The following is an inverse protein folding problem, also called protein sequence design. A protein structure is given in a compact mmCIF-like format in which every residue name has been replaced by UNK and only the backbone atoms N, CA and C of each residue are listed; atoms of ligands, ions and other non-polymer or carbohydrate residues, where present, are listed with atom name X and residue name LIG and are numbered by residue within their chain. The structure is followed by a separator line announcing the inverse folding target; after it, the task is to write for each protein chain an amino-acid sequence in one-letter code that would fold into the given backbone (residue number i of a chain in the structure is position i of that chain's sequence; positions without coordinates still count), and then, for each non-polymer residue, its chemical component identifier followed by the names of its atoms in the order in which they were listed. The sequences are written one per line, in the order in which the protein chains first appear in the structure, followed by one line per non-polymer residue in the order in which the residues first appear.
data_IF_024304278245
#
_entry.id   IF_024304278245
#
_cell.length_a   1.000
_cell.length_b   1.000
_cell.length_c   1.000
_cell.angle_alpha   90.00
_cell.angle_beta   90.00
_cell.angle_gamma   90.00
#
_symmetry.space_group_name_H-M   'P 1'
#
loop_
_entity.id
_entity.type
_entity.pdbx_description
1 polymer ?
#
# COMPACT_ATOMS: atom_id res chain seq x y z
N UNK A 1 -0.21 16.76 0.64
CA UNK A 1 -1.10 15.58 0.79
C UNK A 1 -0.64 14.36 -0.42
N UNK A 2 -0.38 12.62 0.06
CA UNK A 2 0.36 12.04 -0.97
C UNK A 2 -0.04 11.86 -2.30
N UNK A 3 0.96 11.50 -3.08
CA UNK A 3 0.19 11.56 -4.52
C UNK A 3 -0.71 10.64 -4.80
N UNK A 4 -1.72 10.66 -4.79
CA UNK A 4 -2.96 10.15 -4.85
C UNK A 4 -3.39 10.39 -6.10
N UNK A 5 -2.89 9.05 -6.92
CA UNK A 5 -3.59 8.43 -8.12
C UNK A 5 -4.90 7.95 -8.11
N UNK A 6 -5.65 8.03 -9.14
CA UNK A 6 -6.85 7.31 -9.48
C UNK A 6 -6.89 5.37 -9.10
N UNK A 7 -7.64 5.25 -8.53
CA UNK A 7 -7.42 3.74 -7.99
C UNK A 7 -7.91 2.97 -9.25
N UNK A 8 -8.36 3.77 -10.58
CA UNK A 8 -9.02 3.03 -11.99
C UNK A 8 -7.93 2.22 -12.66
N UNK A 9 -7.43 1.27 -12.96
CA UNK A 9 -6.60 1.12 -13.59
C UNK A 9 -6.34 1.87 -14.97
N UNK A 10 -7.35 2.16 -15.62
CA UNK A 10 -7.30 2.70 -17.19
C UNK A 10 -7.11 4.64 -16.86
N UNK A 11 -7.06 4.30 -16.06
CA UNK A 11 -7.56 6.29 -15.34
C UNK A 11 -6.26 6.79 -15.12
N UNK A 12 -5.58 7.66 -15.61
CA UNK A 12 -3.99 8.34 -15.43
C UNK A 12 -3.69 9.76 -14.81
N UNK A 13 -5.41 10.00 -14.24
CA UNK A 13 -5.21 11.60 -13.50
C UNK A 13 -4.54 11.02 -12.42
N UNK A 14 -4.09 12.17 -11.85
CA UNK A 14 -3.13 12.54 -10.87
C UNK A 14 -4.16 13.60 -9.89
N UNK A 15 -4.25 13.38 -8.38
CA UNK A 15 -4.79 15.15 -7.80
C UNK A 15 -3.81 16.25 -7.97
N UNK A 16 -2.83 16.03 -8.68
CA UNK A 16 -2.52 17.41 -8.76
C UNK A 16 -2.34 18.08 -10.55
N UNK A 17 -2.85 17.33 -10.81
CA UNK A 17 -2.47 17.54 -12.97
C UNK A 17 -4.05 18.70 -13.09
N UNK A 18 -5.09 18.12 -13.01
CA UNK A 18 -6.33 18.76 -13.60
C UNK A 18 -7.24 19.38 -12.62
N UNK A 19 -7.32 21.11 -12.75
CA UNK A 19 -7.37 21.62 -11.82
C UNK A 19 -9.29 21.67 -11.52
N UNK A 20 -9.94 20.80 -12.50
CA UNK A 20 -11.04 20.50 -12.14
C UNK A 20 -11.92 18.98 -11.17
N UNK A 21 -10.51 18.23 -11.36
CA UNK A 21 -10.93 16.43 -10.78
C UNK A 21 -11.14 16.76 -9.73
N UNK A 22 -11.95 16.50 -8.48
CA UNK A 22 -12.15 16.12 -7.01
C UNK A 22 -11.70 14.49 -6.67
N UNK A 23 -11.11 14.21 -6.12
CA UNK A 23 -10.71 12.55 -5.45
C UNK A 23 -11.45 12.37 -4.20
N UNK A 24 -12.30 11.18 -4.17
CA UNK A 24 -12.97 10.76 -3.35
C UNK A 24 -12.07 9.25 -2.60
N UNK A 25 -11.88 9.69 -1.35
CA UNK A 25 -11.90 7.62 -0.81
C UNK A 25 -12.88 7.04 -1.08
N UNK A 26 -12.18 5.90 -1.16
CA UNK A 26 -12.91 4.55 -1.32
C UNK A 26 -13.44 3.96 -0.14
N UNK A 27 -15.24 3.93 0.22
CA UNK A 27 -15.61 3.97 1.28
C UNK A 27 -15.11 2.43 2.47
N UNK A 28 -15.08 3.44 3.70
CA UNK A 28 -14.70 1.93 4.19
C UNK A 28 -15.91 1.30 4.62
N UNK A 29 -17.23 1.58 4.85
CA UNK A 29 -18.17 0.66 4.78
C UNK A 29 -18.11 -0.82 3.52
N UNK A 30 -18.09 -1.81 4.20
CA UNK A 30 -17.66 -3.06 3.39
C UNK A 30 -18.81 -3.31 2.32
N UNK A 31 -20.07 -3.32 2.56
CA UNK A 31 -21.37 -3.40 1.76
C UNK A 31 -20.95 -1.97 0.70
N UNK A 32 -20.69 -0.77 0.77
CA UNK A 32 -20.31 -0.33 -0.70
C UNK A 32 -19.39 -0.15 -1.17
N UNK A 33 -17.94 -0.22 -0.16
CA UNK A 33 -16.82 -1.13 -0.75
C UNK A 33 -17.02 -1.84 -1.97
N UNK A 34 -17.84 -2.81 -1.44
CA UNK A 34 -18.22 -4.29 -2.42
C UNK A 34 -18.91 -3.72 -3.50
N UNK A 35 -19.99 -3.07 -3.64
CA UNK A 35 -20.44 -2.15 -4.87
C UNK A 35 -19.45 -1.39 -5.34
N UNK A 36 -18.86 -0.73 -5.30
CA UNK A 36 -17.38 0.02 -5.72
C UNK A 36 -16.45 -1.00 -6.41
N UNK A 37 -15.92 -1.84 -5.87
CA UNK A 37 -15.09 -3.20 -6.44
C UNK A 37 -15.86 -4.10 -7.32
N UNK A 38 -17.21 -3.93 -7.46
CA UNK A 38 -17.66 -4.96 -8.42
C UNK A 38 -18.27 -3.93 -9.42
N UNK A 39 -18.85 -2.66 -9.54
CA UNK A 39 -18.88 -2.13 -10.42
C UNK A 39 -17.18 -1.78 -11.00
N UNK A 40 -16.50 -1.84 -10.31
CA UNK A 40 -14.92 -1.15 -11.02
C UNK A 40 -14.17 -2.67 -11.33
N UNK A 41 -14.81 -4.02 -11.38
CA UNK A 41 -14.48 -5.37 -12.05
C UNK A 41 -12.86 -5.48 -11.25
N UNK A 42 -12.73 -4.77 -10.25
CA UNK A 42 -11.50 -5.52 -9.44
C UNK A 42 -11.40 -4.99 -7.57
N UNK A 43 -10.81 -5.68 -6.88
CA UNK A 43 -10.67 -4.83 -5.84
C UNK A 43 -9.98 -4.05 -5.31
N UNK A 44 -10.34 -2.73 -4.83
CA UNK A 44 -9.57 -1.59 -4.37
C UNK A 44 -9.00 -1.56 -3.09
N UNK A 45 -8.12 -1.09 -3.04
CA UNK A 45 -7.77 -0.56 -1.39
C UNK A 45 -7.90 0.37 -0.89
N UNK A 46 -7.93 0.13 0.53
CA UNK A 46 -8.91 0.59 1.50
C UNK A 46 -8.61 2.47 1.44
N UNK A 47 -6.87 2.61 1.20
CA UNK A 47 -6.57 4.32 1.60
C UNK A 47 -6.01 4.68 0.12
N UNK A 48 -7.34 3.85 -1.15
CA UNK A 48 -7.06 4.82 -2.18
C UNK A 48 -8.05 5.71 -2.90
N UNK A 49 -8.04 6.37 -3.69
CA UNK A 49 -9.08 7.28 -4.18
C UNK A 49 -9.81 7.37 -6.08
N UNK A 50 -10.79 7.39 -5.75
CA UNK A 50 -11.22 7.64 -7.57
C UNK A 50 -11.68 8.81 -7.87
N UNK A 51 -11.21 9.50 -8.87
CA UNK A 51 -11.78 10.48 -9.39
C UNK A 51 -12.81 11.28 -9.77
N UNK A 52 -13.60 12.10 -9.47
CA UNK A 52 -15.04 12.11 -10.21
C UNK A 52 -14.97 12.10 -10.79
N UNK A 53 -14.63 12.07 -12.33
CA UNK A 53 -15.14 11.61 -13.50
C UNK A 53 -15.97 10.02 -13.77
N UNK A 54 -15.35 9.33 -12.37
CA UNK A 54 -15.75 7.89 -12.69
C UNK A 54 -17.42 7.86 -12.10
N UNK A 55 -18.28 9.24 -12.03
CA UNK A 55 -19.43 9.29 -11.26
C UNK A 55 -20.40 10.22 -11.83
N UNK A 56 -21.12 10.11 -11.97
CA UNK A 56 -22.21 10.87 -12.88
C UNK A 56 -22.66 12.04 -11.99
N UNK A 57 -23.26 12.97 -12.98
CA UNK A 57 -23.03 14.56 -12.43
C UNK A 57 -24.39 14.45 -10.96
N UNK A 58 -25.71 13.23 -11.25
CA UNK A 58 -26.47 12.94 -10.74
C UNK A 58 -26.32 12.56 -9.44
N UNK A 59 -24.78 11.59 -9.08
CA UNK A 59 -24.17 10.79 -8.12
C UNK A 59 -23.74 12.34 -6.71
N UNK A 60 -24.08 13.56 -7.43
CA UNK A 60 -23.26 14.68 -6.63
C UNK A 60 -24.45 15.31 -5.33
N UNK A 61 -24.17 15.79 -4.43
CA UNK A 61 -25.24 16.53 -3.78
C UNK A 61 -25.26 17.74 -4.16
N UNK A 62 -26.18 18.41 -4.19
CA UNK A 62 -26.27 19.74 -5.18
C UNK A 62 -26.78 20.77 -3.47
N UNK A 63 -26.63 20.30 -2.23
CA UNK A 63 -26.89 20.87 -1.08
C UNK A 63 -25.49 22.02 -0.81
N UNK A 64 -24.29 21.92 -1.66
CA UNK A 64 -22.91 22.28 -0.88
C UNK A 64 -22.05 22.42 -2.20
N UNK A 65 -22.44 24.03 -2.61
CA UNK A 65 -21.61 24.39 -3.75
C UNK A 65 -19.60 24.43 -3.79
N UNK A 66 -19.39 24.48 -2.03
CA UNK A 66 -17.97 24.27 -1.84
C UNK A 66 -17.25 23.02 -1.68
N UNK A 67 -17.90 21.98 -1.60
CA UNK A 67 -17.57 20.40 -1.59
C UNK A 67 -18.15 19.60 -2.40
N UNK A 68 -17.81 19.13 -3.63
CA UNK A 68 -18.57 17.96 -4.41
C UNK A 68 -18.74 16.81 -3.44
N UNK A 69 -19.73 16.34 -2.73
CA UNK A 69 -19.69 15.37 -1.69
C UNK A 69 -20.64 14.40 -2.72
N UNK A 70 -20.12 13.25 -2.81
CA UNK A 70 -21.51 12.09 -3.16
C UNK A 70 -22.25 11.43 -2.56
N UNK A 71 -23.60 11.18 -3.20
CA UNK A 71 -24.65 10.96 -2.69
C UNK A 71 -24.36 9.42 -1.35
N UNK A 72 -25.12 8.95 -0.57
CA UNK A 72 -24.55 7.72 0.17
C UNK A 72 -24.93 6.68 -1.03
N UNK A 73 -25.36 6.13 -1.81
CA UNK A 73 -25.64 5.64 -3.11
C UNK A 73 -24.41 5.15 -4.00
N UNK A 74 -23.76 6.07 -4.08
CA UNK A 74 -23.40 6.43 -5.43
C UNK A 74 -21.96 5.42 -5.29
N UNK A 75 -22.29 5.12 -7.03
CA UNK A 75 -21.12 4.10 -7.13
C UNK A 75 -20.51 4.76 -8.51
N UNK A 76 -18.95 4.09 -8.81
CA UNK A 76 -18.91 4.63 -10.12
C UNK A 76 -18.98 4.00 -11.04
N UNK A 77 -19.67 4.71 -12.15
CA UNK A 77 -20.05 4.30 -13.08
C UNK A 77 -18.77 3.89 -14.37
N UNK A 78 -18.47 2.33 -14.21
CA UNK A 78 -17.36 2.23 -15.36
C UNK A 78 -17.29 2.19 -16.75
N UNK A 79 -18.28 2.65 -17.20
CA UNK A 79 -18.03 3.38 -19.17
C UNK A 79 -18.03 4.54 -18.80
N UNK A 80 -16.62 4.60 -18.19
CA UNK A 80 -15.52 5.80 -19.36
C UNK A 80 -15.53 4.67 -20.85
N UNK A 81 -16.97 4.88 -21.27
CA UNK A 81 -16.97 5.00 -22.59
C UNK A 81 -15.39 5.75 -23.20
N UNK A 82 -14.99 5.00 -24.16
CA UNK A 82 -13.20 5.44 -24.40
C UNK A 82 -13.93 6.38 -25.80
N UNK A 83 -14.11 7.62 -24.87
CA UNK A 83 -14.28 9.14 -25.28
C UNK A 83 -13.31 9.08 -26.28
N UNK A 84 -13.84 9.01 -27.49
CA UNK A 84 -14.04 10.21 -28.42
C UNK A 84 -13.26 11.03 -28.71
N UNK A 85 -11.86 10.90 -28.87
CA UNK A 85 -11.51 11.63 -29.24
C UNK A 85 -11.61 12.12 -30.55
N UNK A 86 -13.42 12.33 -30.74
CA UNK A 86 -14.10 12.79 -32.21
C UNK A 86 -13.75 14.34 -31.95
N UNK A 87 -12.77 14.81 -32.86
CA UNK A 87 -12.44 15.99 -32.38
C UNK A 87 -14.13 16.92 -32.67
N UNK A 88 -14.43 18.15 -31.63
CA UNK A 88 -15.60 18.63 -31.74
C UNK A 88 -15.66 19.44 -33.22
N UNK A 89 -15.83 18.42 -34.65
CA UNK A 89 -16.88 18.82 -35.69
C UNK A 89 -17.65 20.18 -35.02
N UNK A 90 -17.65 21.05 -35.61
CA UNK A 90 -18.42 22.70 -35.45
C UNK A 90 -19.67 21.89 -36.23
N UNK A 91 -21.06 21.80 -35.84
CA UNK A 91 -21.89 22.03 -37.11
C UNK A 91 -22.20 22.32 -38.37
N UNK A 92 -22.20 21.62 -39.29
CA UNK A 92 -22.05 21.94 -40.69
C UNK A 92 -21.78 20.41 -42.13
N UNK A 93 -23.18 19.99 -42.31
CA UNK A 93 -23.66 19.79 -42.90
C UNK A 93 -23.37 18.02 -43.35
N UNK A 94 -24.74 17.96 -44.03
CA UNK A 94 -25.67 16.83 -44.61
C UNK A 94 -24.67 14.90 -44.97
N UNK A 95 -25.46 14.44 -44.84
CA UNK A 95 -25.74 13.10 -45.75
C UNK A 95 -24.60 12.25 -45.41
N UNK A 96 -25.92 10.91 -44.99
CA UNK A 96 -25.62 9.26 -45.85
C UNK A 96 -24.99 8.72 -46.35
N UNK A 97 -25.39 7.15 -46.26
CA UNK A 97 -24.62 5.99 -47.16
C UNK A 97 -23.52 5.14 -46.37
N UNK A 98 -23.84 4.11 -45.69
CA UNK A 98 -23.99 2.23 -45.62
C UNK A 98 -22.13 1.93 -45.69
N UNK A 99 -21.74 1.28 -44.95
CA UNK A 99 -22.10 -0.36 -45.19
C UNK A 99 -21.23 -1.20 -44.22
N UNK A 100 -22.02 -2.54 -44.08
CA UNK A 100 -21.59 -3.76 -43.43
C UNK A 100 -20.01 -4.40 -43.67
N UNK A 101 -19.50 -4.94 -42.92
CA UNK A 101 -18.73 -6.30 -43.28
C UNK A 101 -18.20 -6.75 -42.08
N UNK A 102 -18.51 -7.59 -41.07
CA UNK A 102 -18.33 -9.28 -41.11
C UNK A 102 -16.70 -9.22 -41.33
N UNK A 103 -16.21 -9.80 -40.36
CA UNK A 103 -15.26 -11.33 -40.50
C UNK A 103 -14.98 -11.63 -39.20
N UNK A 104 -15.25 -13.06 -38.94
CA UNK A 104 -15.26 -14.08 -37.74
C UNK A 104 -13.92 -14.83 -37.96
N UNK A 105 -12.95 -15.58 -37.14
CA UNK A 105 -12.33 -16.59 -37.51
C UNK A 105 -10.96 -15.81 -36.96
N UNK A 106 -10.34 -16.84 -35.73
CA UNK A 106 -9.58 -17.83 -35.59
C UNK A 106 -9.12 -17.94 -34.60
N UNK A 107 -9.64 -19.01 -33.34
CA UNK A 107 -9.48 -20.58 -32.45
C UNK A 107 -9.35 -21.43 -33.35
N UNK A 108 -7.80 -21.97 -32.88
CA UNK A 108 -7.05 -23.02 -33.35
C UNK A 108 -5.60 -22.69 -32.93
N UNK A 109 -5.04 -23.76 -32.41
CA UNK A 109 -3.70 -24.33 -32.23
C UNK A 109 -3.22 -23.59 -30.80
N UNK A 110 -2.96 -24.35 -29.73
CA UNK A 110 -2.32 -24.55 -28.93
C UNK A 110 -2.10 -25.34 -27.54
N UNK A 111 -2.70 -26.69 -27.51
CA UNK A 111 -2.14 -27.02 -26.58
C UNK A 111 -0.82 -28.58 -27.18
N UNK A 112 -0.67 -28.38 -25.76
CA UNK A 112 0.64 -29.43 -26.13
C UNK A 112 2.24 -28.28 -26.09
N UNK A 113 2.49 -28.00 -24.68
CA UNK A 113 4.06 -28.21 -24.53
C UNK A 113 4.83 -27.52 -22.84
N UNK A 114 4.10 -28.37 -21.92
CA UNK A 114 5.02 -28.21 -20.52
C UNK A 114 6.54 -28.69 -20.47
N UNK A 115 7.43 -28.29 -20.60
CA UNK A 115 8.85 -28.53 -20.64
C UNK A 115 9.78 -27.41 -20.61
N UNK A 116 10.37 -27.23 -19.71
CA UNK A 116 12.00 -26.80 -19.26
C UNK A 116 12.24 -25.90 -20.49
N UNK A 117 12.86 -24.93 -20.18
CA UNK A 117 13.87 -24.04 -21.31
C UNK A 117 14.18 -22.50 -20.58
N UNK A 118 15.39 -22.01 -20.13
CA UNK A 118 15.69 -20.64 -19.78
C UNK A 118 17.27 -20.61 -20.42
N UNK A 119 17.01 -21.07 -21.78
CA UNK A 119 18.62 -20.04 -21.97
C UNK A 119 18.24 -20.04 -23.98
N UNK A 120 17.46 -19.56 -24.65
CA UNK A 120 17.33 -19.73 -25.80
C UNK A 120 16.78 -17.97 -26.36
N UNK A 121 16.54 -17.05 -25.10
CA UNK A 121 15.70 -15.78 -25.66
C UNK A 121 16.69 -14.79 -25.59
N UNK A 122 18.33 -14.75 -25.78
CA UNK A 122 18.65 -13.90 -26.11
C UNK A 122 19.16 -13.92 -27.71
N UNK A 123 19.44 -14.93 -28.35
CA UNK A 123 20.03 -14.91 -29.87
C UNK A 123 19.05 -14.40 -30.73
N UNK A 124 17.23 -14.79 -30.74
CA UNK A 124 16.75 -14.38 -31.66
C UNK A 124 15.90 -12.98 -31.58
N UNK A 125 16.70 -11.85 -30.58
CA UNK A 125 16.66 -10.91 -30.79
C UNK A 125 17.52 -10.17 -31.35
N UNK A 126 18.79 -10.51 -31.59
CA UNK A 126 20.13 -9.67 -32.34
C UNK A 126 20.20 -10.00 -34.01
N UNK A 127 18.92 -10.93 -34.44
CA UNK A 127 18.94 -11.48 -35.84
C UNK A 127 17.50 -10.50 -36.08
N UNK A 128 16.43 -10.58 -35.45
CA UNK A 128 15.80 -9.45 -36.02
C UNK A 128 15.69 -7.88 -35.36
N UNK A 129 16.74 -7.64 -34.93
CA UNK A 129 17.41 -5.84 -35.00
C UNK A 129 18.39 -5.68 -36.19
N UNK A 130 18.63 -6.48 -36.94
CA UNK A 130 19.90 -6.49 -38.18
C UNK A 130 19.13 -6.33 -39.38
N UNK A 131 18.03 -7.14 -39.55
CA UNK A 131 16.86 -7.04 -40.39
C UNK A 131 15.83 -6.05 -40.46
N UNK A 132 15.78 -5.39 -39.18
CA UNK A 132 14.52 -4.32 -39.20
C UNK A 132 15.10 -2.46 -39.29
N UNK A 133 16.53 -2.72 -40.04
CA UNK A 133 17.12 -1.42 -39.78
C UNK A 133 16.82 -0.62 -40.76
N UNK A 134 16.46 -1.10 -42.10
CA UNK A 134 17.09 -0.61 -43.40
C UNK A 134 16.30 -0.27 -44.25
N UNK A 135 14.71 -0.43 -44.04
CA UNK A 135 13.74 0.01 -44.75
C UNK A 135 13.00 1.42 -43.95
N UNK A 136 13.18 2.57 -44.63
CA UNK A 136 12.49 4.07 -44.19
C UNK A 136 12.58 5.16 -43.08
N UNK A 137 14.17 4.55 -42.83
CA UNK A 137 15.31 6.30 -42.49
C UNK A 137 14.26 7.61 -42.93
N UNK A 138 13.86 7.36 -44.32
CA UNK A 138 13.60 8.81 -44.93
C UNK A 138 12.28 9.28 -44.44
N UNK A 139 10.97 7.73 -44.46
CA UNK A 139 9.92 8.56 -44.27
C UNK A 139 9.90 9.05 -42.86
N UNK A 140 10.23 7.93 -41.88
CA UNK A 140 10.13 8.29 -40.47
C UNK A 140 10.98 9.78 -40.01
N UNK A 141 11.95 10.18 -40.73
CA UNK A 141 12.62 11.56 -40.97
C UNK A 141 11.99 12.59 -41.16
N UNK A 142 11.08 12.40 -42.39
CA UNK A 142 10.12 13.02 -43.07
C UNK A 142 9.06 13.24 -42.12
N UNK A 143 8.48 12.48 -41.56
CA UNK A 143 7.06 12.26 -40.40
C UNK A 143 7.51 12.86 -39.76
N UNK A 144 9.32 12.89 -39.06
CA UNK A 144 9.51 13.40 -37.26
C UNK A 144 9.94 15.54 -38.17
N UNK A 145 10.27 15.01 -38.89
CA UNK A 145 10.47 16.96 -39.42
C UNK A 145 9.25 17.40 -39.81
N UNK A 146 7.60 16.76 -40.35
CA UNK A 146 6.43 17.33 -40.75
C UNK A 146 6.11 17.44 -38.78
N UNK A 147 6.26 16.86 -38.18
CA UNK A 147 5.70 16.86 -36.70
C UNK A 147 6.30 17.79 -35.45
N UNK A 148 7.76 17.91 -36.08
CA UNK A 148 8.11 19.01 -35.58
C UNK A 148 8.29 20.72 -36.00
N UNK A 149 7.41 20.74 -37.41
CA UNK A 149 6.48 21.71 -38.14
C UNK A 149 5.72 22.08 -37.72
N UNK A 150 4.56 21.48 -36.90
CA UNK A 150 3.75 21.68 -36.46
C UNK A 150 3.60 22.36 -35.21
N UNK A 151 3.39 23.66 -34.81
CA UNK A 151 3.47 24.78 -33.81
C UNK A 151 2.37 23.98 -32.65
N UNK A 152 1.37 23.09 -32.74
CA UNK A 152 0.44 22.47 -31.88
C UNK A 152 1.64 21.76 -31.34
N UNK A 153 1.83 20.53 -31.97
CA UNK A 153 2.60 19.62 -31.62
C UNK A 153 3.85 20.49 -30.63
N UNK A 154 5.02 21.42 -31.08
CA UNK A 154 5.58 21.88 -30.14
C UNK A 154 5.19 22.01 -29.11
N UNK A 155 4.04 23.07 -29.14
CA UNK A 155 3.28 23.73 -28.01
C UNK A 155 2.63 22.46 -26.72
N UNK A 156 2.30 21.64 -27.43
CA UNK A 156 1.92 20.24 -26.59
C UNK A 156 2.98 19.80 -25.96
N UNK A 157 4.27 19.84 -26.40
CA UNK A 157 5.31 18.92 -25.84
C UNK A 157 6.02 20.25 -24.97
N UNK A 158 6.26 21.53 -25.19
CA UNK A 158 6.40 22.11 -24.44
C UNK A 158 5.95 22.39 -23.08
N UNK A 159 4.40 21.89 -23.10
CA UNK A 159 3.61 22.03 -21.99
C UNK A 159 3.86 20.99 -21.00
N UNK A 160 3.94 19.23 -22.11
CA UNK A 160 4.35 18.34 -21.10
C UNK A 160 5.76 18.64 -20.50
N UNK A 161 6.78 19.26 -20.75
CA UNK A 161 8.04 19.64 -20.34
C UNK A 161 7.17 20.02 -18.97
N UNK A 162 7.12 20.94 -19.19
CA UNK A 162 6.79 21.97 -18.14
C UNK A 162 6.32 21.38 -16.64
N UNK A 163 4.52 20.46 -17.46
CA UNK A 163 4.06 19.82 -16.46
C UNK A 163 5.12 18.50 -15.33
N UNK A 164 6.00 18.01 -16.84
CA UNK A 164 6.93 16.80 -16.27
C UNK A 164 7.72 17.42 -15.07
N UNK A 165 8.72 18.23 -15.46
CA UNK A 165 9.41 19.74 -14.42
C UNK A 165 8.45 19.72 -12.93
N UNK A 166 6.99 20.22 -13.03
CA UNK A 166 6.42 20.79 -12.35
C UNK A 166 6.35 19.35 -11.21
N UNK A 167 6.11 18.27 -11.60
CA UNK A 167 5.67 16.38 -11.08
C UNK A 167 7.48 16.46 -10.33
N UNK A 168 8.06 16.85 -11.21
CA UNK A 168 9.59 16.82 -10.30
C UNK A 168 10.00 17.06 -9.40
N UNK A 169 9.60 18.63 -9.32
CA UNK A 169 9.96 19.37 -7.91
C UNK A 169 8.78 19.18 -6.77
N UNK A 170 7.23 18.44 -7.28
CA UNK A 170 6.85 18.09 -6.43
C UNK A 170 6.98 17.18 -5.59
N UNK A 171 7.79 16.03 -5.98
CA UNK A 171 8.47 14.41 -5.75
C UNK A 171 8.98 14.93 -4.80
N UNK A 172 10.50 15.91 -5.43
CA UNK A 172 11.27 16.25 -4.29
C UNK A 172 11.15 17.25 -3.24
N UNK A 173 9.74 17.87 -3.29
CA UNK A 173 9.44 18.83 -2.29
C UNK A 173 8.94 17.75 -1.20
N UNK A 174 8.10 16.46 -1.54
CA UNK A 174 7.45 15.61 -0.75
C UNK A 174 8.65 14.70 0.07
N UNK A 175 9.61 14.37 -0.90
CA UNK A 175 10.68 13.31 -0.03
C UNK A 175 11.38 14.65 1.40
N UNK A 176 11.52 15.77 0.70
CA UNK A 176 12.21 16.62 1.61
C UNK A 176 11.53 16.77 3.21
N UNK A 177 10.32 16.89 2.77
CA UNK A 177 9.17 17.08 3.86
C UNK A 177 9.15 15.96 4.70
N UNK A 178 9.16 14.33 4.01
CA UNK A 178 8.70 13.10 4.51
C UNK A 178 10.08 12.71 5.33
N UNK A 179 11.38 13.58 5.05
CA UNK A 179 12.56 13.31 5.35
C UNK A 179 12.70 14.49 6.93
N UNK A 180 12.49 15.67 6.75
CA UNK A 180 11.97 16.50 8.01
C UNK A 180 11.36 16.12 9.05
N UNK A 181 10.32 15.46 8.76
CA UNK A 181 9.21 15.38 9.79
C UNK A 181 9.54 13.88 10.13
N UNK A 182 10.31 12.95 9.37
CA UNK A 182 11.05 11.94 9.99
C UNK A 182 12.09 12.36 11.58
N UNK A 183 13.02 12.99 10.99
CA UNK A 183 14.21 13.60 11.53
C UNK A 183 13.48 14.44 12.73
N UNK A 184 12.70 15.22 12.71
CA UNK A 184 11.65 16.00 13.99
C UNK A 184 11.16 14.88 14.65
N UNK A 185 10.38 13.52 14.40
CA UNK A 185 9.98 12.39 15.19
C UNK A 185 11.66 11.74 15.74
N UNK A 186 12.24 11.35 15.09
CA UNK A 186 13.75 11.17 15.81
C UNK A 186 13.92 12.50 16.99
N UNK A 187 14.13 13.65 16.86
CA UNK A 187 14.54 14.32 17.47
C UNK A 187 13.54 14.50 18.69
N UNK A 188 12.86 14.38 18.16
CA UNK A 188 11.60 14.58 19.46
C UNK A 188 11.64 13.48 20.42
N UNK A 189 11.63 11.61 20.13
CA UNK A 189 12.43 11.01 20.94
C UNK A 189 13.45 10.92 21.53
N UNK A 190 14.30 11.77 21.28
CA UNK A 190 15.97 11.98 21.57
C UNK A 190 15.64 12.31 22.70
N UNK A 191 14.97 13.80 22.44
CA UNK A 191 14.39 14.83 23.39
C UNK A 191 13.49 13.77 24.52
N UNK A 192 12.64 13.37 24.03
CA UNK A 192 12.27 13.06 25.50
C UNK A 192 12.74 11.81 26.14
N UNK A 193 13.44 10.54 26.17
CA UNK A 193 14.59 10.02 25.88
C UNK A 193 15.19 10.94 27.31
N UNK A 194 15.75 11.74 26.77
CA UNK A 194 17.05 12.24 27.81
C UNK A 194 16.30 13.25 28.89
N UNK A 195 15.04 13.73 28.45
CA UNK A 195 14.01 14.41 29.60
C UNK A 195 13.69 13.14 30.69
N UNK A 196 13.43 11.76 29.87
CA UNK A 196 13.14 10.75 30.71
C UNK A 196 14.04 10.17 31.76
N UNK A 197 15.78 10.53 31.18
CA UNK A 197 16.58 10.06 31.80
C UNK A 197 17.16 10.73 33.09
N UNK A 198 17.12 12.45 33.17
CA UNK A 198 17.57 12.85 34.20
C UNK A 198 16.34 13.55 35.39
N UNK A 199 15.12 12.85 34.77
CA UNK A 199 13.91 12.76 36.12
C UNK A 199 13.39 11.46 36.11
N UNK A 200 13.90 10.28 36.73
CA UNK A 200 13.11 9.18 36.96
C UNK A 200 11.46 9.67 37.57
N UNK A 201 11.47 10.60 38.65
CA UNK A 201 9.58 10.96 38.57
C UNK A 201 8.71 11.35 37.65
N UNK A 202 9.48 12.04 36.76
CA UNK A 202 9.24 12.29 35.41
C UNK A 202 8.66 11.10 34.97
N UNK A 203 9.24 9.80 34.76
CA UNK A 203 8.99 8.68 33.92
C UNK A 203 7.54 7.93 35.22
N UNK A 204 8.54 7.93 36.36
CA UNK A 204 7.55 7.22 37.50
C UNK A 204 5.88 7.84 37.03
N UNK A 205 5.48 9.40 37.14
CA UNK A 205 4.26 9.98 36.61
C UNK A 205 3.17 9.73 35.22
N UNK A 206 4.39 9.36 34.25
CA UNK A 206 4.02 9.39 32.74
C UNK A 206 3.58 7.84 32.94
N UNK A 207 4.42 6.86 33.29
CA UNK A 207 3.95 5.17 33.64
C UNK A 207 2.56 5.13 34.59
N UNK A 208 2.06 6.18 35.60
CA UNK A 208 0.94 5.65 35.97
C UNK A 208 0.41 6.35 35.49
N UNK A 209 -0.05 7.81 34.75
CA UNK A 209 -1.25 8.58 33.72
C UNK A 209 -1.32 7.38 33.05
N UNK A 210 0.06 6.19 32.01
CA UNK A 210 -0.28 5.75 31.10
C UNK A 210 -1.13 3.90 31.57
N UNK A 211 -0.74 3.49 33.07
CA UNK A 211 -1.72 3.00 33.61
C UNK A 211 -3.26 3.30 34.06
N UNK A 212 -3.04 4.53 34.52
CA UNK A 212 -4.81 5.35 34.43
C UNK A 212 -5.40 5.03 33.35
N UNK A 213 -4.63 5.81 32.69
CA UNK A 213 -5.54 5.49 30.97
C UNK A 213 -6.14 4.23 30.22
N UNK A 214 -5.58 3.00 30.43
CA UNK A 214 -5.42 1.71 30.27
C UNK A 214 -6.29 1.40 31.06
N UNK A 215 -6.99 1.81 32.45
CA UNK A 215 -7.85 1.57 33.45
C UNK A 215 -8.88 1.91 33.12
N UNK A 216 -9.27 3.12 32.71
CA UNK A 216 -10.17 4.13 32.09
C UNK A 216 -10.39 3.44 30.96
N UNK A 217 -9.71 2.62 29.98
CA UNK A 217 -10.23 2.04 28.50
C UNK A 217 -10.47 0.80 29.30
N UNK A 218 -10.60 0.14 29.80
CA UNK A 218 -10.91 -0.78 30.46
C UNK A 218 -12.46 -1.31 31.06
N UNK A 219 -12.33 -0.05 31.59
CA UNK A 219 -13.63 0.23 32.33
C UNK A 219 -14.94 0.80 31.76
N UNK A 220 -14.45 1.53 30.55
CA UNK A 220 -15.03 1.97 29.04
C UNK A 220 -15.75 0.51 28.04
N UNK A 221 -14.81 -0.35 28.12
CA UNK A 221 -14.84 -1.32 27.59
C UNK A 221 -15.97 -2.01 28.56
N UNK A 222 -15.81 -2.92 29.70
CA UNK A 222 -16.89 -3.20 30.79
C UNK A 222 -18.05 -2.24 30.85
N UNK A 223 -17.91 -1.07 30.81
CA UNK A 223 -19.78 -0.36 30.81
C UNK A 223 -20.05 -0.78 29.25
N UNK A 224 -19.21 -0.57 28.55
CA UNK A 224 -20.19 -0.89 26.69
C UNK A 224 -20.62 -2.55 26.98
N UNK A 225 -19.84 -3.99 27.21
CA UNK A 225 -20.33 -4.99 27.63
C UNK A 225 -21.77 -5.55 28.92
N UNK A 226 -21.82 -4.42 29.46
CA UNK A 226 -22.47 -4.52 30.35
C UNK A 226 -24.27 -3.71 29.95
N UNK A 227 -23.40 -2.84 29.42
CA UNK A 227 -25.11 -2.21 28.58
C UNK A 227 -25.49 -3.17 27.27
N UNK A 228 -24.69 -3.68 26.84
CA UNK A 228 -24.76 -4.38 25.72
C UNK A 228 -25.64 -6.12 26.70
N UNK A 229 -25.49 -6.44 27.74
CA UNK A 229 -25.79 -7.36 28.39
C UNK A 229 -27.90 -7.14 28.63
N UNK A 230 -27.37 -5.95 29.74
CA UNK A 230 -28.92 -5.25 29.78
C UNK A 230 -30.06 -5.12 28.64
N UNK A 231 -29.07 -4.71 27.30
CA UNK A 231 -29.91 -4.55 26.10
C UNK A 231 -30.55 -6.04 25.86
N UNK A 232 -29.62 -7.44 26.42
CA UNK A 232 -30.38 -8.48 25.87
C UNK A 232 -31.35 -9.11 27.06
N UNK A 233 -30.91 -8.68 28.05
CA UNK A 233 -32.02 -8.77 29.48
C UNK A 233 -33.34 -8.05 28.91
N UNK A 234 -33.37 -6.60 28.67
CA UNK A 234 -34.33 -6.07 28.42
C UNK A 234 -34.97 -6.78 26.89
N UNK A 235 -34.84 -7.09 25.92
CA UNK A 235 -35.33 -7.73 24.73
C UNK A 235 -35.02 -9.06 24.25
N UNK A 236 -35.07 -9.97 25.12
CA UNK A 236 -35.12 -11.45 24.65
C UNK A 236 -35.52 -11.64 23.55
N UNK A 237 -36.84 -11.35 23.62
CA UNK A 237 -37.82 -11.86 22.27
C UNK A 237 -36.90 -11.13 20.88
N UNK A 238 -36.78 -10.09 20.91
CA UNK A 238 -36.01 -9.39 19.65
C UNK A 238 -35.02 -10.55 18.91
N UNK A 239 -33.94 -10.90 19.71
CA UNK A 239 -32.84 -11.82 19.93
C UNK A 239 -33.45 -13.15 18.85
N UNK A 240 -34.28 -13.55 19.89
CA UNK A 240 -35.20 -14.82 19.49
C UNK A 240 -36.12 -14.75 18.01
N UNK A 241 -37.02 -13.38 18.11
CA UNK A 241 -37.38 -13.10 16.23
C UNK A 241 -36.34 -13.14 15.55
N UNK A 242 -35.24 -12.33 15.77
CA UNK A 242 -34.25 -11.89 14.21
C UNK A 242 -33.46 -13.45 14.32
N UNK A 243 -33.59 -14.10 15.16
CA UNK A 243 -32.83 -15.70 14.89
C UNK A 243 -33.55 -16.37 14.45
N UNK A 244 -35.46 -16.27 14.43
CA UNK A 244 -36.24 -16.96 13.51
C UNK A 244 -36.63 -16.42 12.30
N UNK A 245 -36.30 -15.53 12.11
CA UNK A 245 -36.29 -14.75 10.63
C UNK A 245 -35.10 -15.40 9.95
N UNK A 246 -33.98 -15.76 10.40
CA UNK A 246 -32.52 -16.05 9.76
C UNK A 246 -33.09 -17.09 9.48
N UNK A 247 -33.71 -18.37 10.36
CA UNK A 247 -33.79 -19.64 10.15
C UNK A 247 -35.02 -19.55 8.63
N UNK A 248 -36.17 -18.42 8.66
CA UNK A 248 -36.80 -18.56 7.69
C UNK A 248 -36.12 -17.94 6.54
N UNK A 249 -35.47 -17.01 6.92
CA UNK A 249 -34.91 -16.59 5.57
C UNK A 249 -33.63 -17.85 4.92
N UNK A 250 -33.16 -18.52 5.57
CA UNK A 250 -32.96 -19.84 4.92
C UNK A 250 -33.64 -21.26 4.40
N UNK A 251 -34.74 -21.46 5.22
CA UNK A 251 -35.30 -22.41 4.97
C UNK A 251 -35.87 -21.93 3.24
N UNK A 252 -36.03 -20.53 3.22
CA UNK A 252 -36.92 -19.82 2.05
C UNK A 252 -35.94 -19.92 0.77
N UNK A 253 -34.69 -19.70 1.12
CA UNK A 253 -33.36 -19.87 0.21
C UNK A 253 -32.43 -21.28 0.34
N UNK A 254 -32.01 -21.84 0.11
CA UNK A 254 -31.51 -22.85 0.63
C UNK A 254 -29.88 -22.70 -0.18
N UNK A 255 -29.79 -21.88 -1.25
CA UNK A 255 -28.14 -21.77 -1.89
C UNK A 255 -27.84 -20.27 -0.98
N UNK A 256 -28.57 -19.22 -0.08
CA UNK A 256 -27.61 -18.70 0.96
C UNK A 256 -27.23 -19.15 1.69
N UNK A 257 -27.53 -20.21 2.06
CA UNK A 257 -26.68 -21.24 3.18
C UNK A 257 -25.25 -21.88 2.20
N UNK A 258 -25.84 -22.11 1.20
CA UNK A 258 -24.57 -23.20 0.51
C UNK A 258 -23.16 -21.88 0.50
N UNK A 259 -23.66 -20.52 -0.17
CA UNK A 259 -22.98 -19.12 -0.53
C UNK A 259 -22.22 -18.69 0.66
N UNK A 260 -23.14 -18.07 2.02
CA UNK A 260 -22.43 -18.46 3.51
C UNK A 260 -21.44 -19.39 3.73
N UNK A 261 -21.32 -20.59 4.04
CA UNK A 261 -21.25 -21.89 4.62
C UNK A 261 -19.31 -21.13 3.61
N UNK A 262 -19.56 -21.06 1.76
CA UNK A 262 -18.61 -20.96 1.64
C UNK A 262 -17.77 -19.34 1.41
N UNK A 263 -18.82 -18.80 1.97
CA UNK A 263 -17.87 -17.35 2.17
C UNK A 263 -16.94 -17.82 3.11
N UNK A 264 -17.83 -18.48 4.38
CA UNK A 264 -16.86 -18.33 5.63
C UNK A 264 -15.62 -19.32 5.44
N UNK A 265 -15.63 -20.62 4.41
CA UNK A 265 -14.79 -21.34 4.39
C UNK A 265 -13.32 -20.03 3.68
N UNK A 266 -13.77 -19.78 2.56
CA UNK A 266 -12.98 -18.15 1.86
C UNK A 266 -12.54 -17.22 2.83
N UNK A 267 -13.06 -17.26 3.44
CA UNK A 267 -12.81 -16.15 5.92
C UNK A 267 -11.77 -16.72 6.13
N UNK A 268 -11.96 -17.77 6.38
CA UNK A 268 -11.27 -19.05 7.39
C UNK A 268 -10.01 -18.76 6.40
N UNK A 269 -9.32 -19.09 5.14
CA UNK A 269 -8.56 -19.68 4.26
C UNK A 269 -7.62 -18.41 4.37
N UNK A 270 -8.59 -17.17 3.92
CA UNK A 270 -7.47 -16.01 4.04
C UNK A 270 -6.89 -15.75 5.46
N UNK A 271 -7.50 -16.06 6.50
CA UNK A 271 -7.13 -15.83 8.07
C UNK A 271 -5.85 -16.55 8.27
N UNK A 272 -6.36 -17.70 7.88
CA UNK A 272 -5.17 -18.73 8.09
C UNK A 272 -3.97 -18.34 7.23
N UNK A 273 -4.50 -17.90 5.62
CA UNK A 273 -2.65 -17.72 4.68
C UNK A 273 -2.02 -16.47 5.31
N UNK A 274 -3.22 -15.36 6.37
CA UNK A 274 -2.45 -14.36 7.06
C UNK A 274 -1.59 -14.48 8.18
N UNK A 275 -2.30 -15.76 8.99
CA UNK A 275 -1.57 -16.38 9.82
C UNK A 275 -0.05 -16.74 9.59
N UNK A 276 -0.50 -17.83 8.83
CA UNK A 276 0.87 -18.19 8.05
C UNK A 276 2.21 -17.56 7.33
N UNK A 277 1.75 -16.35 6.71
CA UNK A 277 2.47 -15.42 6.03
C UNK A 277 2.60 -14.52 7.39
N UNK A 278 2.39 -14.27 8.84
CA UNK A 278 3.02 -13.42 9.81
C UNK A 278 4.05 -14.58 10.41
N UNK A 279 3.42 -15.89 10.95
CA UNK A 279 4.43 -16.82 10.63
C UNK A 279 5.69 -16.84 10.30
N UNK A 280 5.61 -16.45 8.68
CA UNK A 280 6.52 -16.81 7.88
C UNK A 280 7.71 -15.38 8.02
N UNK A 281 7.00 -14.62 7.93
CA UNK A 281 7.56 -13.02 8.30
C UNK A 281 8.35 -12.72 9.53
N UNK A 282 7.49 -13.38 10.32
CA UNK A 282 8.91 -13.55 11.55
C UNK A 282 9.78 -14.27 11.70
N UNK A 283 10.22 -15.31 10.21
CA UNK A 283 11.02 -16.43 10.25
C UNK A 283 11.86 -16.06 9.20
N UNK A 284 11.53 -14.93 7.94
CA UNK A 284 12.26 -13.94 7.36
C UNK A 284 13.33 -13.10 8.14
N UNK A 285 14.39 -13.34 8.70
CA UNK A 285 15.87 -12.56 9.34
C UNK A 285 16.38 -12.97 7.94
N UNK A 286 16.09 -12.00 6.97
CA UNK A 286 16.97 -12.07 5.81
C UNK A 286 18.60 -12.93 6.00
N UNK A 287 18.25 -14.01 5.37
CA UNK A 287 19.82 -15.01 5.33
C UNK A 287 21.04 -14.46 4.63
N UNK A 288 21.02 -13.02 4.20
CA UNK A 288 22.33 -12.42 3.77
C UNK A 288 23.52 -11.98 4.69
N UNK A 289 23.62 -12.58 5.94
CA UNK A 289 24.65 -13.00 6.65
C UNK A 289 24.82 -13.96 6.99
N UNK A 290 26.10 -14.76 6.82
CA UNK A 290 26.31 -15.86 7.15
C UNK A 290 26.56 -15.83 8.43
N UNK A 291 25.95 -16.67 9.30
CA UNK A 291 25.74 -16.41 10.81
C UNK A 291 27.16 -17.26 11.10
N UNK A 292 28.09 -16.44 11.24
CA UNK A 292 29.28 -16.99 11.76
C UNK A 292 29.40 -16.69 13.57
N UNK A 293 28.35 -17.40 13.47
CA UNK A 293 28.46 -17.73 15.54
C UNK A 293 29.51 -19.01 15.35
N UNK A 294 30.62 -18.59 15.82
CA UNK A 294 31.54 -19.97 15.91
C UNK A 294 31.39 -20.54 16.81
N UNK A 295 31.32 -21.73 17.10
CA UNK A 295 31.13 -22.68 17.35
C UNK A 295 31.68 -22.82 19.25
N UNK A 296 32.09 -21.42 19.50
CA UNK A 296 32.70 -21.08 20.32
C UNK A 296 31.76 -20.16 21.50
N UNK A 297 30.91 -19.48 20.59
CA UNK A 297 30.16 -18.34 21.12
C UNK A 297 28.40 -19.52 21.06
N UNK A 298 28.16 -20.51 20.46
CA UNK A 298 27.52 -21.01 21.11
C UNK A 298 27.70 -22.34 22.46
N UNK A 299 28.69 -22.31 22.70
CA UNK A 299 29.28 -22.82 24.22
C UNK A 299 28.75 -21.61 25.49
N UNK A 300 29.00 -20.45 24.35
CA UNK A 300 28.89 -19.24 25.36
C UNK A 300 27.00 -18.96 25.70
N UNK A 301 26.82 -18.80 24.96
CA UNK A 301 25.25 -18.85 25.18
C UNK A 301 24.98 -19.69 25.74
N UNK A 302 25.42 -21.34 25.89
CA UNK A 302 24.92 -22.43 26.85
C UNK A 302 25.21 -22.30 27.96
N UNK A 303 26.12 -21.54 28.28
CA UNK A 303 26.78 -21.35 29.93
C UNK A 303 26.11 -20.41 30.08
N UNK A 304 25.75 -19.10 29.43
CA UNK A 304 24.85 -18.25 29.94
C UNK A 304 23.68 -18.16 30.20
N UNK A 305 23.28 -19.06 29.17
CA UNK A 305 21.59 -19.74 29.59
C UNK A 305 21.63 -21.11 31.12
N UNK A 306 22.53 -21.22 31.09
CA UNK A 306 22.53 -22.35 32.45
C UNK A 306 22.80 -21.65 33.19
N UNK A 307 23.56 -20.50 33.50
CA UNK A 307 23.63 -19.49 34.54
C UNK A 307 22.49 -18.53 34.93
N UNK A 308 21.76 -18.44 34.12
CA UNK A 308 20.42 -17.72 34.06
C UNK A 308 19.31 -18.24 34.64
N UNK A 309 19.59 -19.76 34.18
CA UNK A 309 18.08 -20.45 35.30
C UNK A 309 18.61 -20.93 36.50
N UNK A 310 20.21 -21.06 36.49
CA UNK A 310 20.71 -21.04 37.85
C UNK A 310 20.80 -19.52 39.03
N UNK A 311 20.46 -18.45 38.39
CA UNK A 311 20.47 -17.03 39.27
C UNK A 311 18.79 -17.00 39.10
N UNK A 312 18.27 -17.38 38.23
CA UNK A 312 16.16 -17.50 38.78
C UNK A 312 15.96 -15.80 37.33
N UNK A 313 17.11 -15.78 36.55
CA UNK A 313 16.47 -14.45 35.90
C UNK A 313 15.90 -14.81 34.29
N UNK A 314 14.81 -14.36 34.01
CA UNK A 314 13.99 -14.57 32.76
C UNK A 314 14.62 -13.85 31.41
N UNK A 315 14.37 -14.08 30.28
CA UNK A 315 15.08 -13.93 29.30
C UNK A 315 14.77 -12.17 29.26
N UNK A 316 13.93 -11.58 29.78
CA UNK A 316 13.46 -9.95 29.35
C UNK A 316 13.98 -9.39 30.61
N UNK A 317 14.58 -9.84 31.44
CA UNK A 317 15.36 -8.72 32.73
C UNK A 317 16.69 -8.12 32.14
N UNK A 318 16.21 -6.56 32.18
CA UNK A 318 17.28 -5.42 31.88
C UNK A 318 18.53 -5.78 32.58
N UNK A 319 18.66 -6.48 33.78
CA UNK A 319 19.67 -6.42 34.25
C UNK A 319 21.06 -7.39 33.50
N UNK A 320 20.29 -8.48 32.76
CA UNK A 320 21.08 -9.06 31.85
C UNK A 320 22.18 -8.99 30.67
N UNK A 321 20.94 -8.09 29.97
CA UNK A 321 21.67 -6.69 28.89
C UNK A 321 22.67 -5.91 29.32
N UNK A 322 22.11 -5.60 30.52
CA UNK A 322 23.42 -4.10 30.94
C UNK A 322 24.51 -5.21 31.35
N UNK A 323 24.55 -5.98 32.17
CA UNK A 323 25.67 -7.28 32.67
C UNK A 323 27.13 -7.23 31.44
N UNK A 324 25.72 -8.15 30.32
CA UNK A 324 26.71 -8.50 28.91
C UNK A 324 27.01 -7.77 28.32
N UNK A 325 26.67 -6.68 28.31
CA UNK A 325 27.27 -5.26 27.27
C UNK A 325 28.38 -4.83 28.24
N UNK A 326 27.73 -4.52 29.56
CA UNK A 326 29.24 -3.96 30.22
C UNK A 326 30.14 -4.42 30.75
N UNK A 327 30.50 -5.92 30.58
CA UNK A 327 31.90 -6.90 30.82
C UNK A 327 32.29 -6.99 29.03
N UNK A 328 31.43 -6.65 28.30
CA UNK A 328 31.88 -6.73 26.74
C UNK A 328 32.63 -5.30 26.89
N UNK A 329 32.39 -4.34 27.26
CA UNK A 329 33.43 -3.07 27.46
C UNK A 329 34.28 -2.97 28.18
N UNK A 330 34.27 -3.67 29.40
CA UNK A 330 35.48 -3.33 30.59
C UNK A 330 36.59 -4.19 30.07
N UNK A 331 36.02 -5.67 29.62
CA UNK A 331 37.20 -7.07 29.29
C UNK A 331 37.72 -6.45 27.82
N UNK A 332 37.70 -5.28 26.92
CA UNK A 332 38.39 -4.76 25.91
C UNK A 332 39.48 -4.38 25.76
N UNK A 333 40.28 -5.19 25.29
CA UNK A 333 41.69 -4.50 25.08
C UNK A 333 41.94 -2.82 24.42
N UNK A 334 42.80 -2.54 24.77
CA UNK A 334 42.71 -0.63 24.10
C UNK A 334 43.44 -0.30 22.71
N UNK A 335 43.98 -1.80 22.51
CA UNK A 335 43.97 -1.34 20.87
C UNK A 335 42.73 -1.48 20.07
N UNK A 336 41.46 -2.28 20.62
CA UNK A 336 40.55 -2.41 19.58
C UNK A 336 39.28 -1.25 19.93
N UNK A 337 39.65 -0.49 20.45
CA UNK A 337 38.92 1.08 20.48
C UNK A 337 39.87 2.06 20.16
N UNK A 338 40.56 1.76 19.39
CA UNK A 338 41.75 2.93 18.38
C UNK A 338 40.49 2.19 16.79
N UNK A 339 40.46 0.93 16.57
CA UNK A 339 40.32 0.34 15.70
C UNK A 339 38.58 1.00 15.04
N UNK A 340 37.76 1.25 16.10
CA UNK A 340 36.46 1.15 15.92
C UNK A 340 36.27 2.81 15.61
N UNK A 341 37.08 3.67 16.07
CA UNK A 341 36.94 5.26 15.62
C UNK A 341 37.61 5.32 14.35
N UNK A 342 38.96 4.87 13.85
CA UNK A 342 39.05 4.82 12.60
C UNK A 342 38.16 4.23 11.82
N UNK A 343 37.22 3.23 11.86
CA UNK A 343 36.41 2.70 10.49
C UNK A 343 35.04 3.70 10.84
N UNK A 344 34.68 3.86 12.25
CA UNK A 344 33.58 4.99 12.36
C UNK A 344 33.79 6.05 11.40
N UNK A 345 35.23 6.92 11.16
CA UNK A 345 35.75 8.23 10.34
C UNK A 345 35.43 7.99 9.16
N UNK A 346 36.15 6.81 8.40
CA UNK A 346 36.11 6.21 7.27
C UNK A 346 34.89 6.38 6.88
N UNK A 347 33.80 5.78 7.61
CA UNK A 347 32.43 5.45 6.99
C UNK A 347 31.68 6.51 6.71
N UNK A 348 31.49 7.76 7.73
CA UNK A 348 31.10 9.22 7.99
C UNK A 348 32.23 10.29 6.27
N UNK A 349 33.24 9.84 5.80
CA UNK A 349 33.96 9.95 5.01
C UNK A 349 33.30 9.84 3.39
N UNK A 350 33.01 8.47 3.46
CA UNK A 350 32.91 7.72 2.56
C UNK A 350 31.07 7.82 2.03
N UNK A 351 30.53 8.24 2.54
CA UNK A 351 29.31 8.84 2.25
C UNK A 351 28.82 10.46 1.37
N UNK A 352 30.04 11.43 1.61
CA UNK A 352 29.77 12.58 1.27
C UNK A 352 29.97 12.45 -0.63
N UNK A 353 30.63 10.85 -1.29
CA UNK A 353 30.51 11.48 -2.98
C UNK A 353 30.08 10.75 -3.24
N UNK A 354 28.72 10.38 -3.45
CA UNK A 354 27.50 9.63 -4.24
C UNK A 354 26.48 10.77 -4.13
N UNK A 355 26.02 11.81 -4.90
CA UNK A 355 25.02 12.76 -5.33
C UNK A 355 25.51 13.08 -6.42
#
# INVERSE_FOLDING_TARGET
MPNCFCAIKSCRRRAWSDDCVSFHKVPVNFSRKRQWDSAVGFRLPKKSYVCSKHFLQSDYSKKTRLRHRLNTGAVPSVSLDKSDDTPKEDYGGAQEIAKERIYDNTQQSAVLAEGTWPHCKVLLIEECLRDGAFMSSSVHQKKRQRRNADPEFRAREAMWRKRKEHAERNVKKVEVNCHEGALLRVRKAVMKHRRCDMDPQLRAREADHKRQRQQNDAELRALGAEAQRRHRQDNPHTAARKAEERRQQRQENPDLRSREAEARRLWRRAEAEQTAWERLGQHVVPLSQPNTVWPEQQVCIRKNRALMNHEGLDETSTDVWCKTNIQKYEDRPDEQVALMYAEHLTSFNNGRGRA
#
